data_IF_783384111519
#
_entry.id   IF_783384111519
#
_cell.length_a   1.000
_cell.length_b   1.000
_cell.length_c   1.000
_cell.angle_alpha   90.00
_cell.angle_beta   90.00
_cell.angle_gamma   90.00
#
_symmetry.space_group_name_H-M   'P 1'
#
loop_
_entity.id
_entity.type
_entity.pdbx_description
1 polymer ?
#
# COMPACT_ATOMS: atom_id res chain seq x y z
N UNK A 1 -5.06 -18.80 -3.95
CA UNK A 1 -4.79 -17.32 -3.54
C UNK A 1 -4.95 -15.99 -4.75
N UNK A 2 -5.53 -15.10 -5.12
CA UNK A 2 -5.65 -13.94 -5.68
C UNK A 2 -4.27 -13.24 -5.46
N UNK A 3 -3.86 -12.70 -7.10
CA UNK A 3 -2.71 -12.07 -7.02
C UNK A 3 -3.35 -10.75 -8.03
N UNK A 4 -2.67 -9.71 -6.96
CA UNK A 4 -3.08 -8.37 -8.30
C UNK A 4 -1.94 -7.75 -8.69
N UNK A 5 -1.40 -7.72 -10.04
CA UNK A 5 -0.29 -6.74 -10.27
C UNK A 5 -0.29 -5.47 -11.15
N UNK A 6 0.53 -4.39 -10.06
CA UNK A 6 0.13 -3.35 -10.70
C UNK A 6 1.63 -2.63 -10.92
N UNK A 7 1.77 -2.11 -12.66
CA UNK A 7 2.60 -1.53 -13.08
C UNK A 7 2.50 -0.22 -13.99
N UNK A 8 3.41 0.66 -13.77
CA UNK A 8 3.39 2.11 -14.07
C UNK A 8 2.03 2.74 -14.39
N UNK A 9 1.38 2.77 -12.70
CA UNK A 9 0.35 3.41 -12.64
C UNK A 9 0.70 4.29 -11.37
N UNK A 10 -0.42 5.51 -11.23
CA UNK A 10 -0.11 6.14 -9.91
C UNK A 10 -1.44 6.16 -9.10
N UNK A 11 -1.69 6.30 -8.24
CA UNK A 11 -2.69 6.57 -7.31
C UNK A 11 -2.36 7.49 -6.50
N UNK A 12 -3.47 8.62 -6.64
CA UNK A 12 -2.63 10.08 -5.92
C UNK A 12 -4.09 10.78 -5.50
N UNK A 13 -3.95 11.17 -4.26
CA UNK A 13 -5.13 12.14 -3.55
C UNK A 13 -6.47 11.60 -3.35
N UNK A 14 -6.20 10.03 -3.40
CA UNK A 14 -7.52 9.13 -2.87
C UNK A 14 -7.53 9.06 -1.36
N UNK A 15 -9.06 8.72 -1.39
CA UNK A 15 -9.44 9.16 0.16
C UNK A 15 -10.55 8.39 0.38
N UNK A 16 -10.57 7.24 2.09
CA UNK A 16 -11.31 6.52 2.20
C UNK A 16 -11.50 7.01 3.94
N UNK A 17 -12.15 8.25 3.57
CA UNK A 17 -12.13 8.99 5.10
C UNK A 17 -12.86 8.49 6.35
N UNK A 18 -13.46 6.90 6.02
CA UNK A 18 -13.75 6.37 7.68
C UNK A 18 -13.83 5.08 7.31
N UNK A 19 -12.73 4.86 6.14
CA UNK A 19 -12.24 3.16 6.13
C UNK A 19 -10.71 3.07 6.60
N UNK A 20 -10.16 1.86 5.31
CA UNK A 20 -8.45 1.66 5.50
C UNK A 20 -7.95 1.58 3.95
N UNK A 21 -7.17 2.18 3.79
CA UNK A 21 -6.40 1.75 2.34
C UNK A 21 -6.77 2.58 1.26
N UNK A 22 -6.49 4.21 1.74
CA UNK A 22 -7.00 5.26 0.85
C UNK A 22 -6.47 5.54 -0.59
N UNK A 23 -5.84 4.39 -1.36
CA UNK A 23 -5.37 4.19 -2.43
C UNK A 23 -5.52 2.76 -2.70
N UNK A 24 -5.25 1.76 -1.86
CA UNK A 24 -5.50 -0.02 -1.98
C UNK A 24 -5.41 -0.39 -0.91
N UNK A 25 -6.75 -1.10 -0.59
CA UNK A 25 -7.24 -2.13 0.50
C UNK A 25 -6.81 -3.80 -0.02
N UNK A 26 -6.45 -4.66 0.34
CA UNK A 26 -6.39 -6.01 0.14
C UNK A 26 -6.69 -6.69 1.25
N UNK A 27 -7.60 -7.79 0.33
CA UNK A 27 -8.06 -8.64 1.40
C UNK A 27 -7.62 -10.30 0.88
N UNK A 28 -7.16 -11.14 1.45
CA UNK A 28 -6.66 -12.44 1.35
C UNK A 28 -6.07 -12.56 -0.68
N UNK A 29 -5.42 -11.31 -0.77
CA UNK A 29 -4.67 -10.92 -1.82
C UNK A 29 -3.37 -10.58 -1.68
N UNK A 30 -2.19 -11.02 -2.60
CA UNK A 30 -1.28 -10.41 -2.70
C UNK A 30 -0.93 -9.56 -3.77
N UNK A 31 0.16 -8.51 -3.52
CA UNK A 31 0.37 -7.54 -4.14
C UNK A 31 1.84 -7.44 -4.89
N UNK A 32 1.81 -7.25 -6.09
CA UNK A 32 3.17 -6.91 -6.72
C UNK A 32 2.83 -5.39 -7.35
N UNK A 33 4.28 -4.83 -7.23
CA UNK A 33 3.90 -3.62 -7.60
C UNK A 33 5.47 -3.08 -8.48
N UNK A 34 5.08 -2.27 -9.38
CA UNK A 34 6.58 -1.51 -9.95
C UNK A 34 6.56 -0.55 -10.69
N UNK A 35 7.42 0.45 -10.85
CA UNK A 35 7.29 1.73 -11.58
C UNK A 35 6.06 2.60 -11.52
N UNK A 36 5.49 1.96 -9.73
CA UNK A 36 3.91 2.96 -9.87
C UNK A 36 4.48 3.93 -8.49
N UNK A 37 3.35 4.94 -8.39
CA UNK A 37 3.37 5.67 -7.48
C UNK A 37 1.99 5.87 -6.31
N UNK A 38 2.21 5.65 -5.28
CA UNK A 38 0.99 5.70 -4.17
C UNK A 38 1.07 7.09 -3.40
N UNK A 39 0.96 7.88 -3.58
CA UNK A 39 0.95 9.52 -2.85
C UNK A 39 -0.09 10.09 -2.48
N UNK A 40 0.02 10.79 -1.50
CA UNK A 40 -0.86 12.06 -0.51
C UNK A 40 -2.51 11.43 -0.81
N UNK A 41 -2.54 10.05 -0.23
CA UNK A 41 -3.44 8.98 -0.07
C UNK A 41 -4.09 8.99 1.66
N UNK A 42 -4.93 9.46 1.95
CA UNK A 42 -5.53 9.30 2.82
C UNK A 42 -6.93 8.44 3.55
N UNK A 43 -6.62 7.60 4.59
CA UNK A 43 -7.46 6.89 5.50
C UNK A 43 -7.48 6.97 6.29
N UNK A 44 -8.29 6.40 7.45
CA UNK A 44 -8.06 6.11 8.77
C UNK A 44 -7.15 5.31 9.12
N UNK A 45 -6.77 3.77 8.68
CA UNK A 45 -5.88 3.06 8.27
C UNK A 45 -5.59 2.54 7.01
N UNK A 46 -3.74 2.91 7.31
CA UNK A 46 -3.33 2.42 5.83
C UNK A 46 -4.01 3.23 4.81
N UNK A 47 -3.28 4.96 5.26
CA UNK A 47 -3.41 6.09 4.62
C UNK A 47 -3.34 6.39 2.39
N UNK A 48 -2.19 5.25 2.06
CA UNK A 48 -1.82 4.41 1.25
C UNK A 48 -2.47 3.18 0.86
N UNK A 49 -1.47 2.09 1.50
CA UNK A 49 -2.11 0.99 0.78
C UNK A 49 -2.26 0.06 2.79
N UNK A 50 -3.74 -0.62 2.86
CA UNK A 50 -3.57 -1.36 3.68
C UNK A 50 -4.02 -3.19 2.97
N UNK A 51 -3.34 -4.11 4.18
CA UNK A 51 -3.46 -5.37 4.06
C UNK A 51 -3.57 -6.16 5.02
N UNK A 52 -4.45 -7.15 5.20
CA UNK A 52 -4.83 -7.86 6.43
C UNK A 52 -4.06 -9.40 6.47
N UNK A 53 -4.33 -9.79 5.55
CA UNK A 53 -3.68 -11.77 5.89
C UNK A 53 -2.62 -12.07 5.28
N UNK A 54 -2.29 -11.60 3.72
CA UNK A 54 -1.07 -11.99 3.12
C UNK A 54 -0.37 -10.42 2.97
N UNK A 55 1.31 -10.78 3.64
CA UNK A 55 2.18 -9.93 3.51
C UNK A 55 2.12 -9.62 1.92
N UNK A 56 1.95 -8.65 1.15
CA UNK A 56 2.61 -8.24 -0.10
C UNK A 56 3.89 -8.36 -0.42
N UNK A 57 4.12 -8.62 -2.15
CA UNK A 57 5.50 -8.98 -2.34
C UNK A 57 6.25 -7.79 -1.90
N UNK A 58 5.67 -6.56 -2.09
CA UNK A 58 6.11 -5.26 -2.43
C UNK A 58 6.71 -4.43 -0.96
N UNK A 59 5.98 -5.31 -0.21
CA UNK A 59 6.70 -4.73 1.11
C UNK A 59 8.03 -5.54 1.71
N UNK A 60 8.08 -7.03 1.54
CA UNK A 60 8.94 -8.20 1.40
C UNK A 60 9.88 -7.29 0.65
N UNK A 61 10.25 -6.81 -1.11
CA UNK A 61 10.83 -5.81 -1.77
C UNK A 61 11.50 -5.04 -1.13
N UNK A 62 10.31 -4.25 -0.16
CA UNK A 62 11.02 -2.78 0.33
C UNK A 62 11.78 -3.24 1.34
N UNK A 63 11.85 -4.66 2.03
CA UNK A 63 12.23 -4.60 3.06
C UNK A 63 14.19 -5.62 3.18
N UNK A 64 13.59 -6.24 1.77
CA UNK A 64 15.03 -6.58 1.35
C UNK A 64 15.96 -6.04 0.85
N UNK A 65 14.89 -4.69 0.43
CA UNK A 65 16.12 -3.62 -0.65
C UNK A 65 16.11 -3.97 -2.12
N UNK A 66 14.93 -4.43 -2.81
CA UNK A 66 14.72 -4.84 -3.99
C UNK A 66 14.19 -3.47 -4.54
N UNK A 67 14.88 -2.91 -5.89
CA UNK A 67 14.67 -2.00 -5.71
C UNK A 67 13.19 -1.96 -7.55
N UNK A 68 12.25 -1.82 -7.14
CA UNK A 68 10.97 -1.96 -8.45
C UNK A 68 10.77 -0.70 -8.42
N UNK A 69 11.32 1.06 -8.45
CA UNK A 69 11.32 1.77 -8.68
C UNK A 69 9.48 2.11 -8.52
N UNK A 70 8.95 1.58 -7.28
CA UNK A 70 8.18 2.00 -6.87
C UNK A 70 8.14 3.36 -5.33
N UNK A 71 7.51 4.38 -5.56
CA UNK A 71 7.56 5.62 -4.51
C UNK A 71 5.78 5.31 -3.78
N UNK A 72 6.42 5.07 -2.31
CA UNK A 72 5.10 5.14 -0.96
C UNK A 72 5.39 7.02 -0.53
N UNK A 73 4.86 7.79 -0.64
CA UNK A 73 5.32 8.81 0.32
C UNK A 73 4.22 9.61 0.32
N UNK A 74 4.09 10.74 1.07
CA UNK A 74 3.26 11.81 1.76
C UNK A 74 1.68 11.31 1.68
N UNK A 75 1.20 9.67 2.57
CA UNK A 75 0.09 9.56 2.84
C UNK A 75 0.22 9.93 3.90
N UNK A 76 -1.48 10.01 4.57
CA UNK A 76 -1.71 10.22 6.06
C UNK A 76 -1.23 9.23 6.89
N UNK A 77 -1.32 7.88 6.85
CA UNK A 77 -0.37 6.64 6.98
C UNK A 77 -0.05 5.43 5.44
N UNK A 78 1.67 5.72 5.53
CA UNK A 78 1.90 5.13 4.12
C UNK A 78 1.70 3.20 4.25
N UNK A 79 1.81 2.54 5.33
CA UNK A 79 0.82 1.41 4.95
C UNK A 79 1.05 0.70 5.78
N UNK A 80 -0.50 0.26 6.13
CA UNK A 80 -0.92 -1.11 7.25
C UNK A 80 -0.81 -2.11 6.96
N UNK A 81 -0.61 -3.31 7.87
CA UNK A 81 -0.53 -4.43 7.70
C UNK A 81 -0.13 -4.68 9.52
N UNK A 82 -0.67 -6.32 9.68
CA UNK A 82 -1.01 -6.98 11.00
C UNK A 82 0.88 -6.58 11.51
N UNK A 83 1.84 -6.77 10.30
CA UNK A 83 3.31 -7.18 10.21
C UNK A 83 4.11 -5.58 9.93
N UNK A 84 3.81 -4.55 9.91
CA UNK A 84 3.83 -3.66 9.97
C UNK A 84 2.91 -2.04 9.74
N UNK A 85 2.82 -1.81 11.18
CA UNK A 85 1.62 -1.02 11.93
C UNK A 85 2.72 0.35 11.36
N UNK A 86 1.47 1.25 10.40
CA UNK A 86 1.17 2.81 10.47
C UNK A 86 0.17 3.29 11.16
N UNK A 87 0.55 2.94 12.28
CA UNK A 87 -0.93 3.74 13.25
C UNK A 87 -1.49 4.77 12.93
N UNK A 88 -2.73 5.47 13.00
CA UNK A 88 -3.35 6.89 13.24
C UNK A 88 -2.11 7.84 13.44
N UNK A 89 -2.02 8.88 12.86
CA UNK A 89 -1.39 9.92 13.60
C UNK A 89 -2.40 11.18 13.74
#
# INVERSE_FOLDING_TARGET
MASLTIKKSAFIDNQALLSTGGAINLVNSNLMMENSVVSSNQALIGGGIYYQQIIPDFVLDLTNKIINNNIISQNFAKLYGNNLGSTLR
#
